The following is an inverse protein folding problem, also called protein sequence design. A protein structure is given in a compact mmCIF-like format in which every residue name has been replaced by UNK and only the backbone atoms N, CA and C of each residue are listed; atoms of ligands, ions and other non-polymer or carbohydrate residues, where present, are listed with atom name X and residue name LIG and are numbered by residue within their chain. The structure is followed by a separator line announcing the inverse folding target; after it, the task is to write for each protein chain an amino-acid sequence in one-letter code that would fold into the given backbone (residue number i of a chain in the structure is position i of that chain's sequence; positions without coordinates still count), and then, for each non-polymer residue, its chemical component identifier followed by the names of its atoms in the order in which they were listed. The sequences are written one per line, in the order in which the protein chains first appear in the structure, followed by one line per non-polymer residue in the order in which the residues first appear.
data_IF_238971419963
#
_entry.id   IF_238971419963
#
_cell.length_a   1.000
_cell.length_b   1.000
_cell.length_c   1.000
_cell.angle_alpha   90.00
_cell.angle_beta   90.00
_cell.angle_gamma   90.00
#
_symmetry.space_group_name_H-M   'P 1'
#
loop_
_entity.id
_entity.type
_entity.pdbx_description
1 polymer ?
#
# COMPACT_ATOMS: atom_id res chain seq x y z
N UNK A 1 -14.11 4.32 -0.48
CA UNK A 1 -14.79 4.60 0.19
C UNK A 1 -14.00 3.96 1.56
N UNK A 2 -14.18 4.47 3.03
CA UNK A 2 -14.01 3.86 4.01
C UNK A 2 -15.20 3.32 4.67
N UNK A 3 -15.44 2.03 4.92
CA UNK A 3 -17.00 1.70 5.40
C UNK A 3 -16.86 0.61 6.72
N UNK A 4 -17.49 1.00 7.34
CA UNK A 4 -17.64 -0.66 8.56
C UNK A 4 -18.83 -1.29 8.39
N UNK A 5 -18.99 -2.62 7.87
CA UNK A 5 -20.03 -3.40 7.58
C UNK A 5 -20.21 -4.29 8.80
N UNK A 6 -21.47 -4.39 9.55
CA UNK A 6 -21.93 -5.83 10.19
C UNK A 6 -22.79 -6.58 9.70
N UNK A 7 -23.26 -7.80 10.26
CA UNK A 7 -24.04 -8.51 9.80
C UNK A 7 -25.29 -7.89 10.74
N UNK A 8 -26.20 -8.61 10.48
CA UNK A 8 -27.42 -8.76 11.53
C UNK A 8 -27.83 -8.86 12.82
N UNK A 9 -26.90 -10.24 13.26
CA UNK A 9 -26.66 -10.50 14.42
C UNK A 9 -25.72 -9.24 15.20
N UNK A 10 -25.02 -8.33 14.37
CA UNK A 10 -24.41 -7.07 15.49
C UNK A 10 -25.23 -6.37 15.87
N UNK A 11 -26.29 -5.80 14.65
CA UNK A 11 -26.79 -5.36 14.69
C UNK A 11 -28.25 -4.65 15.50
N UNK A 12 -29.05 -6.34 16.01
CA UNK A 12 -29.86 -6.70 16.89
C UNK A 12 -28.93 -6.54 18.71
N UNK A 13 -27.52 -6.54 18.78
CA UNK A 13 -26.58 -6.39 19.79
C UNK A 13 -26.11 -4.95 20.26
N UNK A 14 -26.44 -3.88 19.14
CA UNK A 14 -25.77 -2.58 19.47
C UNK A 14 -26.86 -1.53 19.21
N UNK A 15 -26.69 -0.46 20.39
CA UNK A 15 -28.17 0.73 19.84
C UNK A 15 -27.67 0.95 18.51
N UNK A 16 -29.02 1.52 17.60
CA UNK A 16 -29.49 2.27 16.92
C UNK A 16 -28.69 3.98 16.62
N UNK A 17 -28.48 3.98 18.04
CA UNK A 17 -27.57 5.28 18.02
C UNK A 17 -27.01 5.62 19.69
N UNK A 18 -26.14 6.10 19.61
CA UNK A 18 -25.05 6.40 20.80
C UNK A 18 -23.62 5.97 20.66
N UNK A 19 -22.94 5.85 21.71
CA UNK A 19 -21.71 5.25 21.64
C UNK A 19 -21.53 3.76 21.92
N UNK A 20 -20.82 3.20 21.00
CA UNK A 20 -19.86 1.91 21.51
C UNK A 20 -18.49 1.68 21.14
N UNK A 21 -18.09 1.07 22.30
CA UNK A 21 -16.03 0.22 22.06
C UNK A 21 -16.48 -0.22 20.97
N UNK A 22 -14.87 0.03 20.72
CA UNK A 22 -14.34 -0.77 19.23
C UNK A 22 -13.60 -1.99 20.14
N UNK A 23 -13.59 -3.01 19.91
CA UNK A 23 -12.53 -3.69 20.54
C UNK A 23 -11.91 -4.62 19.25
N UNK A 24 -10.58 -4.93 18.92
CA UNK A 24 -10.36 -6.44 18.31
C UNK A 24 -10.80 -8.00 19.29
N UNK A 25 -11.16 -8.76 18.08
CA UNK A 25 -11.59 -10.19 18.78
C UNK A 25 -10.81 -10.30 19.91
N UNK A 26 -9.24 -11.01 19.93
CA UNK A 26 -8.45 -11.17 20.93
C UNK A 26 -7.82 -10.19 21.52
N UNK A 27 -8.64 -9.13 21.77
CA UNK A 27 -8.13 -7.71 22.91
C UNK A 27 -8.93 -7.83 24.11
N UNK A 28 -8.57 -7.65 25.33
CA UNK A 28 -9.32 -7.38 26.45
C UNK A 28 -9.67 -5.89 26.57
N UNK A 29 -9.05 -4.89 25.78
CA UNK A 29 -9.50 -3.33 26.24
C UNK A 29 -9.46 -2.99 24.72
N UNK A 30 -10.54 -2.46 24.05
CA UNK A 30 -11.20 -1.22 23.31
C UNK A 30 -9.78 -0.20 23.06
N UNK A 31 -10.10 -0.62 21.92
CA UNK A 31 -8.96 0.94 20.78
C UNK A 31 -9.57 2.03 20.63
N UNK A 32 -10.97 2.06 20.42
CA UNK A 32 -11.15 3.62 19.79
C UNK A 32 -12.89 3.10 20.53
N UNK A 33 -13.56 4.44 20.20
CA UNK A 33 -15.17 4.27 20.69
C UNK A 33 -15.79 4.78 19.26
N UNK A 34 -16.88 4.75 18.68
CA UNK A 34 -18.06 5.13 17.71
C UNK A 34 -19.12 5.72 18.23
N UNK A 35 -19.15 7.02 17.91
CA UNK A 35 -21.04 7.45 18.42
C UNK A 35 -21.47 7.31 17.29
N UNK A 36 -22.44 6.34 16.84
CA UNK A 36 -23.52 5.96 16.18
C UNK A 36 -24.23 6.77 15.33
N UNK A 37 -24.04 7.45 14.72
CA UNK A 37 -25.17 8.35 14.03
C UNK A 37 -26.52 7.47 13.36
N UNK A 38 -25.74 6.65 12.60
CA UNK A 38 -27.20 5.84 11.38
C UNK A 38 -26.62 4.56 11.40
N UNK A 39 -27.31 3.00 11.90
CA UNK A 39 -27.18 1.82 10.74
C UNK A 39 -28.05 1.56 9.58
N UNK A 40 -27.25 1.24 8.79
CA UNK A 40 -28.38 1.14 7.32
C UNK A 40 -28.46 -0.20 6.37
N UNK A 41 -29.04 -1.08 6.35
CA UNK A 41 -29.27 -2.23 5.14
C UNK A 41 -28.48 -1.59 4.34
N UNK A 42 -27.54 -2.06 3.29
CA UNK A 42 -26.61 -2.41 2.33
C UNK A 42 -28.04 -2.72 1.48
N UNK A 43 -28.29 -1.76 0.20
CA UNK A 43 -29.58 -2.41 -0.85
C UNK A 43 -28.22 -2.48 -2.07
N UNK A 44 -28.72 -3.24 -2.63
CA UNK A 44 -27.90 -3.49 -4.24
C UNK A 44 -26.42 -3.68 -3.87
N UNK A 45 -26.05 -4.08 -3.18
CA UNK A 45 -24.33 -4.34 -2.68
C UNK A 45 -23.63 -5.08 -4.44
N UNK A 46 -24.32 -5.35 -5.51
CA UNK A 46 -24.43 -5.50 -6.79
C UNK A 46 -23.55 -4.25 -7.41
N UNK A 47 -24.24 -3.46 -7.55
CA UNK A 47 -24.72 -1.83 -7.95
C UNK A 47 -23.35 -1.17 -7.31
N UNK A 48 -23.09 -1.28 -6.16
CA UNK A 48 -21.92 -0.54 -5.28
C UNK A 48 -20.30 -1.23 -5.35
N UNK A 49 -20.24 -2.43 -5.83
CA UNK A 49 -18.86 -3.23 -5.92
C UNK A 49 -18.71 -2.70 -7.85
N UNK A 50 -19.51 -2.92 -8.68
CA UNK A 50 -19.37 -2.53 -10.11
C UNK A 50 -18.93 -0.76 -9.60
N UNK A 51 -19.72 0.04 -8.76
CA UNK A 51 -18.94 1.74 -8.80
C UNK A 51 -17.60 1.73 -8.11
N UNK A 52 -17.52 0.61 -7.19
CA UNK A 52 -15.89 0.84 -6.29
C UNK A 52 -14.83 0.34 -6.74
N UNK A 53 -15.45 -0.61 -7.84
CA UNK A 53 -14.04 -1.89 -8.11
C UNK A 53 -14.12 -2.00 -9.89
N UNK A 54 -15.26 -1.16 -10.04
CA UNK A 54 -15.35 -1.36 -11.92
C UNK A 54 -15.77 -2.74 -12.03
N UNK A 55 -15.83 -3.68 -11.69
CA UNK A 55 -16.42 -5.28 -11.58
C UNK A 55 -17.46 -5.59 -10.35
N UNK A 56 -17.82 -6.38 -10.65
CA UNK A 56 -18.81 -7.14 -9.65
C UNK A 56 -17.99 -9.01 -9.86
N UNK A 57 -17.20 -9.46 -10.43
CA UNK A 57 -16.79 -10.62 -10.43
C UNK A 57 -16.01 -10.80 -9.16
N UNK A 58 -16.57 -12.23 -8.54
CA UNK A 58 -16.59 -12.31 -7.71
C UNK A 58 -14.85 -13.08 -6.81
N UNK A 59 -13.98 -13.18 -8.24
CA UNK A 59 -12.54 -13.78 -8.06
C UNK A 59 -12.15 -12.38 -7.76
N UNK A 60 -12.44 -11.39 -8.26
CA UNK A 60 -11.65 -9.95 -7.45
C UNK A 60 -11.74 -10.10 -6.23
N UNK A 61 -10.67 -9.84 -5.26
CA UNK A 61 -10.49 -10.17 -4.00
C UNK A 61 -11.50 -8.55 -2.99
N UNK A 62 -11.47 -7.65 -3.87
CA UNK A 62 -11.83 -6.56 -2.65
C UNK A 62 -13.76 -6.77 -2.97
N UNK A 63 -14.04 -7.12 -4.07
CA UNK A 63 -15.45 -7.84 -4.12
C UNK A 63 -15.66 -8.96 -3.57
N UNK A 64 -14.88 -9.82 -3.58
CA UNK A 64 -15.41 -10.99 -2.62
C UNK A 64 -15.46 -10.52 -1.40
N UNK A 65 -14.74 -9.97 -0.74
CA UNK A 65 -14.40 -9.04 0.65
C UNK A 65 -15.51 -8.88 1.43
N UNK A 66 -16.25 -7.58 0.19
CA UNK A 66 -16.94 -6.91 0.41
C UNK A 66 -18.41 -7.26 0.19
N UNK A 67 -18.75 -8.10 -0.91
CA UNK A 67 -20.20 -9.18 -0.48
C UNK A 67 -19.86 -9.99 0.47
N UNK A 68 -19.17 -10.73 0.78
CA UNK A 68 -19.14 -11.74 2.22
C UNK A 68 -18.85 -10.74 3.53
N UNK A 69 -18.58 -9.92 3.65
CA UNK A 69 -19.04 -9.01 5.02
C UNK A 69 -20.47 -8.89 4.51
N UNK A 70 -20.71 -8.31 6.10
CA UNK A 70 -22.01 -7.69 6.72
C UNK A 70 -22.69 -7.17 5.86
N UNK A 71 -24.28 -6.68 5.69
CA UNK A 71 -25.14 -6.62 4.69
C UNK A 71 -25.82 -5.04 5.59
N UNK A 72 -24.92 -4.67 6.42
CA UNK A 72 -25.55 -3.15 6.79
C UNK A 72 -24.49 -2.57 7.09
N UNK A 73 -24.19 -1.18 7.14
CA UNK A 73 -23.23 -0.15 7.31
C UNK A 73 -23.77 0.50 8.58
N UNK A 74 -22.30 0.70 9.25
CA UNK A 74 -22.43 1.58 10.37
C UNK A 74 -21.78 3.08 10.05
N UNK A 75 -22.51 4.06 10.09
CA UNK A 75 -21.72 5.44 9.84
C UNK A 75 -22.37 5.98 11.49
N UNK A 76 -20.88 6.75 11.80
CA UNK A 76 -20.19 7.68 13.08
C UNK A 76 -19.21 8.16 12.58
N UNK A 77 -18.74 8.84 13.73
CA UNK A 77 -18.11 9.53 14.86
C UNK A 77 -16.58 8.90 15.14
N UNK A 78 -15.65 8.56 14.38
CA UNK A 78 -14.87 7.42 15.35
C UNK A 78 -13.62 8.49 16.53
N UNK A 79 -13.08 7.63 17.86
CA UNK A 79 -12.36 8.40 18.31
C UNK A 79 -11.62 7.05 18.78
N UNK A 80 -10.26 7.31 18.52
CA UNK A 80 -9.27 6.77 19.37
C UNK A 80 -8.61 6.45 20.66
N UNK A 81 -8.80 5.90 21.31
CA UNK A 81 -8.45 6.44 22.91
C UNK A 81 -6.90 6.34 22.86
N UNK A 82 -7.09 7.29 23.64
CA UNK A 82 -4.92 7.47 24.03
C UNK A 82 -4.22 6.52 24.50
N UNK A 83 -5.13 5.53 25.39
CA UNK A 83 -4.55 4.39 26.03
C UNK A 83 -4.44 3.32 25.14
N UNK A 84 -4.59 3.32 23.91
CA UNK A 84 -4.69 2.07 23.42
C UNK A 84 -2.98 1.91 22.95
N UNK A 85 -2.31 1.24 24.18
CA UNK A 85 -1.06 0.46 23.19
C UNK A 85 -1.01 -0.74 22.42
N UNK A 86 -1.66 -0.83 21.99
CA UNK A 86 -2.26 -2.18 20.77
C UNK A 86 -1.21 -2.79 20.35
N UNK A 87 -1.10 -3.89 20.60
CA UNK A 87 -0.18 -5.13 20.18
C UNK A 87 0.91 -4.71 19.40
N UNK A 88 1.91 -5.03 20.27
CA UNK A 88 3.62 -3.77 19.66
C UNK A 88 3.83 -3.14 18.34
N UNK A 89 3.25 -2.13 19.09
CA UNK A 89 3.14 -0.85 17.30
C UNK A 89 4.45 -1.21 16.83
N UNK A 90 4.41 -1.24 15.27
CA UNK A 90 5.87 -1.43 14.67
C UNK A 90 6.47 -0.44 14.57
N UNK A 91 7.69 -0.35 15.18
CA UNK A 91 8.38 0.74 15.30
C UNK A 91 8.93 1.59 14.19
N UNK A 92 7.89 1.07 13.19
CA UNK A 92 8.11 2.28 11.35
C UNK A 92 7.27 2.87 11.36
N UNK A 93 5.51 2.18 12.29
CA UNK A 93 4.05 2.72 12.63
C UNK A 93 4.54 4.42 13.33
N UNK A 94 4.56 5.40 12.27
CA UNK A 94 4.51 6.40 12.34
C UNK A 94 2.94 7.80 12.06
N UNK A 95 2.52 8.41 12.95
CA UNK A 95 1.38 8.84 12.78
C UNK A 95 1.35 10.54 12.24
N UNK A 96 0.80 10.90 11.24
CA UNK A 96 0.95 11.80 10.73
C UNK A 96 1.49 12.92 11.30
N UNK A 97 1.26 13.19 12.66
CA UNK A 97 2.12 14.43 13.21
C UNK A 97 3.81 13.77 13.45
N UNK A 98 3.52 12.83 14.04
CA UNK A 98 5.28 12.25 14.05
C UNK A 98 5.98 12.63 12.93
N UNK A 99 4.82 12.09 11.75
CA UNK A 99 6.12 11.96 10.45
C UNK A 99 6.56 13.62 10.25
N UNK A 100 5.48 14.37 9.76
CA UNK A 100 5.40 16.47 9.86
C UNK A 100 6.60 16.67 10.71
N UNK A 101 6.46 16.27 12.37
CA UNK A 101 7.78 16.19 13.19
C UNK A 101 9.15 15.73 12.30
N UNK A 102 9.10 14.94 12.30
CA UNK A 102 10.47 14.25 11.39
C UNK A 102 10.66 15.43 9.81
N UNK A 103 10.09 15.63 8.98
CA UNK A 103 9.99 16.20 8.16
C UNK A 103 10.89 17.62 8.66
N UNK A 104 9.59 18.45 9.56
CA UNK A 104 10.11 19.64 10.03
C UNK A 104 11.69 19.67 10.32
N UNK A 105 11.98 18.97 11.58
CA UNK A 105 12.74 18.80 11.98
C UNK A 105 14.39 18.59 11.25
N UNK A 106 14.72 18.13 9.98
CA UNK A 106 14.99 17.50 8.98
C UNK A 106 15.35 18.70 7.92
N UNK A 107 14.34 19.77 8.43
CA UNK A 107 14.52 20.96 7.54
C UNK A 107 14.07 20.43 5.58
N UNK A 108 12.70 18.72 5.49
CA UNK A 108 12.06 18.97 4.51
C UNK A 108 11.08 19.20 4.14
N UNK A 109 11.11 20.22 2.32
CA UNK A 109 9.98 20.62 2.56
C UNK A 109 9.09 19.84 1.25
N UNK A 110 9.96 19.03 0.48
CA UNK A 110 9.57 18.59 -0.58
C UNK A 110 9.86 17.26 -0.21
N UNK A 111 8.69 16.45 0.14
CA UNK A 111 8.98 14.86 0.67
C UNK A 111 8.05 14.13 -0.56
N UNK A 112 8.50 13.33 -1.48
CA UNK A 112 8.37 12.56 -1.84
C UNK A 112 7.52 11.49 -1.36
N UNK A 113 6.10 11.07 -1.76
CA UNK A 113 5.63 9.83 -0.89
C UNK A 113 5.45 8.19 -1.62
N UNK A 114 5.91 7.36 -0.88
CA UNK A 114 6.33 6.23 -1.99
C UNK A 114 4.89 4.75 -1.35
N UNK A 115 4.27 4.48 -1.80
CA UNK A 115 3.18 3.47 -1.39
C UNK A 115 3.98 1.98 -1.85
N UNK A 116 3.97 0.56 -0.97
CA UNK A 116 4.81 -0.34 -1.64
C UNK A 116 4.11 -1.75 -0.76
N UNK A 117 3.56 -2.68 -1.19
CA UNK A 117 3.26 -3.86 -0.36
C UNK A 117 4.39 -4.93 -0.98
N UNK A 118 5.54 -5.11 -1.66
CA UNK A 118 6.48 -5.77 -2.43
C UNK A 118 7.98 -5.14 -1.54
N UNK A 119 8.47 -6.29 -1.74
CA UNK A 119 10.30 -5.52 -1.23
C UNK A 119 10.80 -4.96 -2.30
N UNK A 120 11.60 -4.02 -2.59
CA UNK A 120 12.02 -3.18 -3.15
C UNK A 120 12.73 -4.22 -4.42
N UNK A 121 13.11 -3.76 -5.95
CA UNK A 121 13.35 -4.21 -6.68
C UNK A 121 13.89 -2.96 -7.77
N UNK A 122 14.80 -3.26 -8.58
CA UNK A 122 15.66 -2.29 -9.68
C UNK A 122 14.67 -1.18 -9.78
N UNK A 123 13.56 -1.30 -10.46
CA UNK A 123 12.26 -0.79 -11.22
C UNK A 123 11.57 0.16 -9.83
N UNK A 124 11.47 -0.15 -8.75
CA UNK A 124 11.28 0.69 -8.16
C UNK A 124 12.14 1.44 -7.42
N UNK A 125 13.22 1.48 -7.07
CA UNK A 125 14.98 2.43 -7.11
C UNK A 125 14.52 2.96 -7.94
N UNK A 126 14.64 2.99 -9.45
CA UNK A 126 14.46 3.78 -10.58
C UNK A 126 13.63 4.94 -10.76
N UNK A 127 12.31 4.41 -10.13
CA UNK A 127 11.11 5.67 -10.18
C UNK A 127 11.45 6.29 -8.57
N UNK A 128 11.84 5.54 -7.79
CA UNK A 128 11.78 6.78 -6.46
C UNK A 128 13.16 7.28 -6.80
N UNK A 129 14.27 7.33 -7.25
CA UNK A 129 15.52 8.20 -7.07
C UNK A 129 14.96 9.29 -8.43
N UNK A 130 14.72 8.68 -9.49
CA UNK A 130 13.92 9.78 -10.69
C UNK A 130 13.10 10.56 -10.10
N UNK A 131 11.84 10.27 -9.09
CA UNK A 131 11.03 11.27 -8.69
C UNK A 131 11.59 12.41 -8.08
N UNK A 132 12.71 11.74 -7.29
CA UNK A 132 13.40 12.69 -6.47
C UNK A 132 13.88 13.61 -6.97
N UNK A 133 14.36 13.13 -8.12
CA UNK A 133 15.56 14.16 -8.91
C UNK A 133 14.79 14.50 -9.76
N UNK A 134 13.60 14.86 -10.53
CA UNK A 134 12.89 15.26 -11.05
C UNK A 134 11.92 16.88 -10.66
N UNK A 135 11.73 16.88 -9.07
CA UNK A 135 11.39 17.79 -8.47
C UNK A 135 12.29 18.47 -7.68
N UNK A 136 13.56 18.10 -7.41
CA UNK A 136 14.63 18.61 -6.67
C UNK A 136 14.30 17.92 -5.05
N UNK A 137 13.62 17.12 -5.34
CA UNK A 137 13.04 16.75 -3.65
C UNK A 137 14.05 17.22 -2.54
N UNK A 138 13.60 17.17 -0.93
CA UNK A 138 14.52 16.85 0.07
C UNK A 138 14.70 15.45 0.65
N UNK A 139 13.64 14.59 0.33
CA UNK A 139 13.52 13.46 0.80
C UNK A 139 12.13 12.36 0.58
N UNK A 140 12.85 11.01 0.95
CA UNK A 140 11.51 9.81 0.37
C UNK A 140 10.86 9.70 1.67
N UNK A 141 9.51 9.58 1.72
CA UNK A 141 8.56 8.61 2.57
C UNK A 141 8.05 7.43 2.01
N UNK A 142 8.70 6.42 2.58
CA UNK A 142 8.90 5.01 2.10
C UNK A 142 7.65 4.13 3.48
N UNK A 143 6.39 4.06 2.38
CA UNK A 143 5.25 3.59 3.19
C UNK A 143 5.25 1.78 2.78
N UNK A 144 5.42 1.11 3.52
CA UNK A 144 5.22 -0.52 3.30
C UNK A 144 3.77 -0.69 4.12
N UNK A 145 3.05 -1.13 2.99
CA UNK A 145 1.86 -2.01 3.90
C UNK A 145 1.65 -2.93 4.85
N UNK A 146 1.72 -2.72 6.12
CA UNK A 146 1.91 -3.70 7.25
C UNK A 146 0.18 -4.96 7.50
N UNK A 147 -0.81 -4.54 6.88
CA UNK A 147 -2.08 -5.06 7.50
C UNK A 147 -1.95 -5.92 6.80
N UNK A 148 -3.56 -6.59 6.61
CA UNK A 148 -3.94 -7.41 5.69
C UNK A 148 -3.82 -7.30 4.07
N UNK A 149 -2.97 -8.57 3.92
CA UNK A 149 -2.75 -8.33 2.13
C UNK A 149 -3.43 -10.38 1.94
N UNK A 150 -3.38 -10.53 0.79
CA UNK A 150 -3.90 -11.87 0.10
C UNK A 150 -2.29 -12.78 0.66
N UNK A 151 -2.87 -13.82 0.01
CA UNK A 151 -2.14 -15.35 0.10
C UNK A 151 -1.29 -14.93 -0.69
N UNK A 152 0.34 -15.06 -0.55
CA UNK A 152 1.41 -14.95 -1.49
C UNK A 152 2.01 -13.73 -1.38
N UNK A 153 1.52 -12.80 -0.97
CA UNK A 153 2.21 -11.28 -1.30
C UNK A 153 3.11 -11.26 0.28
N UNK A 154 4.36 -10.53 0.14
CA UNK A 154 5.25 -10.84 1.11
C UNK A 154 4.56 -10.17 2.74
N UNK A 155 5.04 -10.77 3.64
CA UNK A 155 4.94 -10.18 4.67
C UNK A 155 5.49 -8.81 4.75
N UNK A 156 5.06 -8.40 6.25
CA UNK A 156 5.86 -6.72 6.45
C UNK A 156 7.07 -6.30 6.84
N UNK A 157 7.68 -7.53 7.97
CA UNK A 157 9.05 -7.29 7.85
C UNK A 157 10.57 -7.64 7.06
N UNK A 158 9.71 -8.36 5.69
CA UNK A 158 10.92 -8.78 4.96
C UNK A 158 11.04 -7.40 3.63
N UNK A 159 9.83 -6.83 3.90
CA UNK A 159 9.69 -5.55 3.27
C UNK A 159 10.64 -4.22 3.90
N UNK A 160 10.41 -4.12 4.96
CA UNK A 160 11.21 -3.17 6.02
C UNK A 160 12.28 -3.42 6.44
N UNK A 161 12.64 -4.41 6.06
CA UNK A 161 14.65 -5.01 6.18
C UNK A 161 14.79 -5.05 4.72
N UNK A 162 14.71 -5.20 3.73
CA UNK A 162 15.05 -4.60 2.56
C UNK A 162 15.10 -3.10 2.22
N UNK A 163 14.13 -2.55 2.41
CA UNK A 163 14.14 -0.97 2.97
C UNK A 163 15.52 -0.29 3.59
N UNK A 164 15.54 -0.69 4.77
CA UNK A 164 16.06 -0.32 5.67
C UNK A 164 17.65 -1.03 5.29
N UNK A 165 18.00 -1.88 4.13
CA UNK A 165 19.39 -2.04 3.72
C UNK A 165 19.30 -1.36 3.03
N UNK A 166 19.04 -0.88 1.98
CA UNK A 166 18.66 0.09 0.84
C UNK A 166 19.27 1.29 1.20
N UNK A 167 18.55 2.05 2.59
CA UNK A 167 18.90 3.26 3.05
C UNK A 167 20.29 3.22 3.75
N UNK A 168 20.36 2.31 4.30
CA UNK A 168 22.00 1.45 4.82
C UNK A 168 23.40 1.68 3.71
N UNK A 169 22.23 1.15 2.76
CA UNK A 169 23.60 1.39 1.38
C UNK A 169 23.82 2.69 0.65
N UNK A 170 23.39 3.44 1.59
CA UNK A 170 23.32 5.38 0.64
C UNK A 170 22.37 5.07 -0.90
N UNK A 171 21.26 4.39 -1.02
CA UNK A 171 20.65 3.99 -2.38
C UNK A 171 20.09 5.47 -2.40
N UNK A 172 19.46 6.36 -1.67
CA UNK A 172 19.04 7.34 -1.31
C UNK A 172 19.80 8.58 -1.77
N UNK A 173 20.85 8.65 -1.49
CA UNK A 173 21.93 9.62 -1.14
C UNK A 173 22.03 10.67 -2.49
N UNK A 174 21.53 11.56 -2.30
CA UNK A 174 22.18 12.39 -1.19
C UNK A 174 20.88 12.94 -0.74
N UNK A 175 19.74 12.63 -1.16
CA UNK A 175 18.33 12.53 0.04
C UNK A 175 17.79 11.95 0.73
N UNK A 176 16.86 12.71 1.85
CA UNK A 176 16.90 11.72 2.78
C UNK A 176 15.52 10.69 2.64
N UNK A 177 15.71 9.78 3.59
CA UNK A 177 14.88 8.41 3.34
C UNK A 177 13.88 8.18 4.48
N UNK A 178 12.86 8.12 5.04
CA UNK A 178 12.47 7.72 5.91
C UNK A 178 11.29 6.20 5.61
N UNK A 179 11.19 5.29 6.76
CA UNK A 179 10.28 3.82 6.63
C UNK A 179 9.50 4.85 7.90
N UNK A 180 8.06 4.89 7.10
CA UNK A 180 6.92 5.18 7.73
C UNK A 180 5.25 3.76 7.20
N UNK A 181 5.56 2.70 7.93
CA UNK A 181 4.55 2.22 7.62
C UNK A 181 3.43 2.32 8.29
N UNK A 182 2.31 1.55 7.16
CA UNK A 182 1.30 1.77 6.63
C UNK A 182 0.20 0.36 7.56
N UNK A 183 -0.20 1.01 8.78
CA UNK A 183 -1.34 -0.29 9.19
C UNK A 183 -2.59 -0.29 8.88
N UNK A 184 -2.74 -0.46 7.24
CA UNK A 184 -4.29 -0.63 6.44
C UNK A 184 -4.26 -2.32 5.42
N UNK A 185 -5.64 -2.72 5.30
CA UNK A 185 -5.58 -3.59 4.34
C UNK A 185 -5.30 -3.27 2.85
N UNK A 186 -5.15 -4.16 1.99
CA UNK A 186 -5.17 -3.96 0.14
C UNK A 186 -6.62 -3.79 0.35
N UNK A 187 -6.77 -3.07 -0.55
CA UNK A 187 -8.45 -3.21 -1.21
C UNK A 187 -8.48 -3.54 -2.83
N UNK A 188 -7.86 -3.47 -3.38
CA UNK A 188 -7.45 -4.16 -4.70
C UNK A 188 -8.48 -3.21 -5.53
N UNK A 189 -8.82 -1.91 -5.27
CA UNK A 189 -9.83 -0.83 -5.92
C UNK A 189 -9.29 -0.11 -7.05
N UNK A 190 -7.89 -0.86 -7.44
CA UNK A 190 -7.01 0.18 -8.51
C UNK A 190 -7.12 1.94 -8.28
N UNK A 191 -7.79 2.33 -9.28
CA UNK A 191 -7.87 3.68 -9.24
C UNK A 191 -7.98 5.07 -8.09
N UNK A 192 -9.09 4.25 -7.72
CA UNK A 192 -9.98 4.50 -6.16
C UNK A 192 -8.87 4.18 -5.20
N UNK A 193 -8.20 3.32 -5.09
CA UNK A 193 -7.01 2.70 -4.11
C UNK A 193 -5.74 3.53 -3.61
N UNK A 194 -5.44 4.24 -5.49
CA UNK A 194 -4.62 5.08 -5.85
C UNK A 194 -4.70 6.64 -4.82
N UNK A 195 -6.00 6.83 -5.05
CA UNK A 195 -6.35 8.60 -4.46
C UNK A 195 -6.73 8.21 -3.09
N UNK A 196 -7.21 7.33 -2.32
CA UNK A 196 -6.92 7.10 -0.89
C UNK A 196 -5.79 6.78 -0.30
N UNK A 197 -4.67 6.19 -0.88
CA UNK A 197 -3.11 5.95 -0.48
C UNK A 197 -2.64 7.78 -0.75
N UNK A 198 -2.73 8.10 -1.58
CA UNK A 198 -2.14 9.78 -1.93
C UNK A 198 -2.68 10.60 -0.94
N UNK A 199 -3.96 10.59 -0.72
CA UNK A 199 -4.79 11.60 0.41
C UNK A 199 -3.96 10.82 1.76
N UNK A 200 -3.61 10.04 1.94
CA UNK A 200 -3.07 9.29 3.63
C UNK A 200 -1.86 9.90 3.26
N UNK A 201 -0.85 9.51 2.22
CA UNK A 201 0.64 10.47 2.27
C UNK A 201 0.45 12.20 2.42
N UNK A 202 -0.77 12.60 1.87
CA UNK A 202 -1.01 13.76 1.96
C UNK A 202 -0.72 14.37 3.93
N UNK A 203 -2.05 13.26 4.13
CA UNK A 203 -2.23 13.98 5.69
C UNK A 203 -0.69 13.24 6.47
N UNK A 204 0.25 12.30 5.89
CA UNK A 204 1.52 12.15 6.76
C UNK A 204 2.33 13.53 6.51
N UNK A 205 2.49 14.51 5.35
CA UNK A 205 3.00 15.23 5.17
C UNK A 205 4.04 15.18 3.61
N UNK A 206 3.30 14.87 3.13
CA UNK A 206 4.01 14.50 1.69
C UNK A 206 2.87 15.51 1.10
N UNK A 207 4.26 16.07 -0.10
CA UNK A 207 3.71 17.42 -1.73
C UNK A 207 3.85 16.60 -2.76
N UNK A 208 4.63 15.46 -2.88
CA UNK A 208 4.35 14.74 -4.07
C UNK A 208 3.97 12.87 -3.54
N UNK A 209 3.56 12.23 -4.87
CA UNK A 209 3.37 10.73 -4.80
C UNK A 209 3.53 10.42 -5.85
N UNK A 210 4.17 8.96 -5.71
CA UNK A 210 4.85 8.42 -7.22
C UNK A 210 3.11 7.35 -7.50
N UNK A 211 2.75 7.71 -8.39
CA UNK A 211 1.67 6.43 -8.72
C UNK A 211 2.57 6.03 -10.24
N UNK A 212 2.74 4.35 -10.32
CA UNK A 212 2.97 3.76 -10.91
C UNK A 212 1.66 3.14 -12.05
N UNK A 213 2.67 2.43 -12.93
CA UNK A 213 1.54 1.71 -13.96
C UNK A 213 0.88 0.75 -12.84
N UNK A 214 -0.88 0.68 -12.96
CA UNK A 214 -1.50 -0.42 -12.33
C UNK A 214 -1.47 -0.13 -10.92
N UNK A 215 -1.45 1.20 -10.08
CA UNK A 215 -1.17 0.99 -8.81
C UNK A 215 -2.35 0.81 -8.01
N UNK A 216 -1.73 0.01 -7.33
CA UNK A 216 -2.92 -0.86 -6.29
C UNK A 216 -4.25 -1.80 -7.18
N UNK A 217 -3.67 -2.38 -8.18
CA UNK A 217 -4.65 -3.06 -9.20
C UNK A 217 -3.90 -4.28 -8.61
N UNK A 218 -5.21 -5.56 -9.32
CA UNK A 218 -4.80 -7.20 -9.43
C UNK A 218 -5.32 -7.34 -10.63
N UNK A 219 -4.67 -8.34 -11.12
CA UNK A 219 -4.78 -9.00 -12.39
C UNK A 219 -4.89 -8.18 -13.23
N UNK A 220 -6.30 -8.26 -14.19
CA UNK A 220 -6.42 -7.43 -15.64
C UNK A 220 -7.95 -6.36 -15.43
N UNK A 221 -8.08 -6.16 -14.24
CA UNK A 221 -9.76 -5.58 -13.90
C UNK A 221 -9.37 -3.92 -13.97
N UNK A 222 -8.09 -3.36 -14.33
CA UNK A 222 -8.21 -2.15 -14.49
C UNK A 222 -7.64 -1.65 -15.84
N UNK A 223 -7.15 -0.75 -16.27
CA UNK A 223 -6.80 -0.30 -17.23
C UNK A 223 -5.52 0.06 -16.78
N UNK A 224 -4.78 0.27 -17.28
CA UNK A 224 -3.05 0.68 -16.45
C UNK A 224 -2.64 2.22 -16.49
N UNK A 225 -3.39 3.08 -17.21
CA UNK A 225 -3.92 3.95 -16.59
C UNK A 225 -4.92 5.14 -15.81
N UNK A 226 -5.88 3.90 -15.71
CA UNK A 226 -6.86 4.34 -15.24
C UNK A 226 -6.63 5.67 -13.93
N UNK A 227 -5.64 4.67 -13.00
CA UNK A 227 -4.94 5.74 -12.01
C UNK A 227 -4.90 6.88 -12.27
N UNK A 228 -3.91 6.95 -12.98
CA UNK A 228 -3.57 8.74 -13.17
C UNK A 228 -4.76 9.85 -14.25
N UNK A 229 -5.37 9.11 -14.95
CA UNK A 229 -6.76 9.33 -15.45
C UNK A 229 -8.03 9.92 -14.41
N UNK A 230 -7.62 8.97 -13.25
CA UNK A 230 -8.71 9.88 -12.44
C UNK A 230 -8.30 10.82 -11.71
N UNK A 231 -6.41 10.96 -11.48
CA UNK A 231 -6.49 12.11 -10.59
C UNK A 231 -6.77 13.36 -11.68
N UNK A 232 -6.64 13.17 -12.93
CA UNK A 232 -6.49 14.26 -13.91
C UNK A 232 -8.14 15.42 -13.66
N UNK A 233 -8.85 14.29 -12.66
CA UNK A 233 -10.09 15.09 -12.30
C UNK A 233 -10.12 15.61 -10.91
N UNK A 234 -9.24 15.81 -10.27
CA UNK A 234 -8.95 15.91 -8.80
C UNK A 234 -8.30 16.92 -8.41
N UNK A 235 -8.89 18.38 -7.52
CA UNK A 235 -8.12 18.62 -6.64
C UNK A 235 -7.46 18.18 -5.51
N UNK A 236 -6.02 17.74 -5.46
CA UNK A 236 -5.40 17.31 -4.07
C UNK A 236 -4.75 18.21 -3.86
N UNK A 237 -3.96 18.81 -2.15
CA UNK A 237 -3.00 19.02 -1.93
C UNK A 237 -1.77 18.39 -2.15
N UNK A 238 -1.71 17.03 -2.67
CA UNK A 238 -0.64 16.33 -3.12
C UNK A 238 -0.43 16.35 -4.80
N UNK A 239 1.07 16.87 -5.41
CA UNK A 239 0.84 16.29 -6.49
C UNK A 239 1.52 15.02 -6.83
N UNK A 240 0.85 14.49 -8.00
CA UNK A 240 1.08 13.00 -8.55
C UNK A 240 2.38 12.82 -9.54
N UNK A 241 3.47 11.87 -8.96
CA UNK A 241 4.59 11.35 -10.26
C UNK A 241 4.20 10.64 -10.48
N UNK A 242 3.48 10.47 -11.89
CA UNK A 242 3.34 9.09 -12.81
C UNK A 242 4.47 8.80 -13.31
N UNK A 243 4.66 7.50 -13.45
CA UNK A 243 5.82 7.03 -14.27
C UNK A 243 4.95 6.10 -14.90
N UNK A 244 5.80 5.87 -16.13
CA UNK A 244 5.94 4.76 -17.60
C UNK A 244 6.30 3.51 -16.90
N UNK A 245 6.03 2.21 -17.37
CA UNK A 245 6.73 0.67 -17.36
C UNK A 245 7.93 0.99 -16.97
N UNK A 246 8.60 0.16 -16.17
CA UNK A 246 10.16 0.02 -16.20
C UNK A 246 10.41 -1.27 -16.83
N UNK A 247 11.80 -1.04 -17.39
CA UNK A 247 11.87 -2.59 -17.95
C UNK A 247 13.46 -2.07 -18.00
N UNK A 248 14.09 -3.33 -17.66
CA UNK A 248 15.86 -3.83 -17.86
C UNK A 248 15.46 -4.02 -19.68
N UNK A 249 16.65 -2.96 -20.06
CA UNK A 249 16.97 -2.84 -21.22
C UNK A 249 18.62 -3.55 -21.41
N UNK A 250 19.30 -4.39 -22.31
CA UNK A 250 20.81 -4.59 -22.24
C UNK A 250 21.62 -3.95 -22.43
N UNK A 251 22.53 -3.64 -21.82
CA UNK A 251 23.17 -2.23 -22.53
C UNK A 251 22.78 -0.68 -21.59
N UNK A 252 21.65 -0.66 -21.67
CA UNK A 252 21.41 0.70 -21.44
C UNK A 252 20.47 0.54 -19.45
N UNK A 253 20.77 -0.61 -19.14
CA UNK A 253 19.79 -0.58 -17.50
C UNK A 253 18.54 -0.71 -17.86
N UNK A 254 17.88 -0.01 -16.37
CA UNK A 254 16.43 0.36 -16.34
C UNK A 254 16.07 1.56 -16.81
N UNK A 255 14.84 1.32 -17.38
CA UNK A 255 14.08 2.39 -18.43
C UNK A 255 12.84 2.71 -18.21
N UNK A 256 12.42 3.38 -18.81
CA UNK A 256 10.93 3.87 -18.50
C UNK A 256 10.81 3.17 -19.94
N UNK A 257 10.07 2.78 -20.15
CA UNK A 257 9.36 2.00 -21.60
C UNK A 257 8.49 2.96 -22.69
N UNK A 258 8.83 3.24 -23.96
CA UNK A 258 8.67 4.34 -24.98
C UNK A 258 7.74 3.11 -26.00
N UNK A 259 7.28 4.32 -26.64
CA UNK A 259 6.39 3.72 -27.73
C UNK A 259 7.18 3.45 -28.82
N UNK A 260 8.52 3.66 -29.39
CA UNK A 260 9.85 3.28 -29.85
C UNK A 260 10.64 1.81 -29.70
N UNK A 261 10.09 1.36 -27.92
CA UNK A 261 10.81 0.35 -27.56
C UNK A 261 10.60 -0.85 -28.08
N UNK A 262 11.67 -1.91 -28.44
CA UNK A 262 11.13 -3.10 -29.00
C UNK A 262 10.94 -4.24 -27.61
N UNK A 263 9.75 -4.90 -27.73
CA UNK A 263 9.38 -5.49 -26.89
C UNK A 263 10.16 -6.70 -26.41
N UNK A 264 11.09 -7.15 -27.79
CA UNK A 264 12.56 -8.26 -27.24
C UNK A 264 14.18 -7.54 -26.67
N UNK A 265 13.93 -6.51 -26.74
CA UNK A 265 14.68 -5.64 -26.37
C UNK A 265 14.70 -5.69 -24.72
N UNK A 266 13.19 -5.81 -23.78
CA UNK A 266 13.31 -5.46 -23.01
C UNK A 266 12.85 -6.75 -22.11
N UNK A 267 13.49 -6.43 -20.80
CA UNK A 267 13.18 -7.88 -19.85
C UNK A 267 12.73 -6.68 -18.89
N UNK A 268 11.67 -7.88 -18.49
CA UNK A 268 10.23 -7.34 -17.64
C UNK A 268 10.60 -7.28 -16.22
N UNK A 269 10.76 -6.26 -15.24
CA UNK A 269 10.90 -6.61 -13.78
C UNK A 269 9.85 -6.67 -13.52
N UNK A 270 9.65 -7.51 -12.19
CA UNK A 270 8.27 -7.93 -11.75
C UNK A 270 8.41 -8.28 -10.05
N UNK A 271 7.91 -7.80 -9.39
CA UNK A 271 7.76 -8.23 -7.80
C UNK A 271 7.17 -9.70 -7.72
N UNK A 272 6.08 -10.14 -8.61
CA UNK A 272 5.63 -11.10 -9.11
C UNK A 272 6.61 -12.92 -9.62
N UNK A 273 7.70 -11.90 -9.81
CA UNK A 273 8.82 -13.30 -10.52
C UNK A 273 9.87 -12.99 -9.58
N UNK A 274 10.34 -12.14 -8.95
CA UNK A 274 11.03 -12.41 -7.84
C UNK A 274 10.30 -12.98 -6.80
N UNK A 275 8.86 -13.02 -6.34
CA UNK A 275 8.29 -14.08 -5.55
C UNK A 275 8.37 -15.53 -6.17
N UNK A 276 7.98 -15.91 -7.18
CA UNK A 276 7.78 -17.17 -7.69
C UNK A 276 9.35 -17.89 -7.59
N UNK A 277 10.10 -16.72 -8.03
CA UNK A 277 11.89 -17.46 -7.92
C UNK A 277 12.28 -17.95 -6.10
N UNK A 278 12.07 -16.79 -5.48
CA UNK A 278 12.05 -17.22 -4.47
C UNK A 278 11.47 -18.32 -3.59
N UNK A 279 9.62 -18.47 -3.76
CA UNK A 279 9.07 -19.91 -3.62
C UNK A 279 9.84 -20.59 -3.62
N UNK A 280 10.32 -21.33 -5.32
CA UNK A 280 11.21 -22.31 -5.77
C UNK A 280 12.15 -22.53 -6.10
N UNK A 281 13.05 -21.50 -4.49
CA UNK A 281 14.55 -21.14 -4.92
C UNK A 281 15.32 -20.86 -5.99
N UNK A 282 14.24 -19.97 -7.18
CA UNK A 282 15.13 -20.40 -8.29
C UNK A 282 16.25 -19.29 -8.30
N UNK A 283 17.11 -18.88 -9.30
CA UNK A 283 17.85 -17.88 -9.31
C UNK A 283 17.36 -16.12 -10.12
N UNK A 284 17.11 -15.07 -8.71
CA UNK A 284 16.91 -14.04 -9.02
C UNK A 284 17.80 -13.36 -9.95
N UNK A 285 17.68 -13.14 -10.89
CA UNK A 285 18.43 -12.70 -12.38
C UNK A 285 18.92 -10.97 -11.19
N UNK A 286 19.98 -11.13 -11.57
CA UNK A 286 21.04 -9.67 -11.07
C UNK A 286 20.10 -8.19 -11.68
N UNK A 287 19.66 -8.30 -12.59
CA UNK A 287 19.08 -7.29 -13.30
C UNK A 287 17.81 -6.91 -12.70
N UNK A 288 17.26 -7.62 -11.72
CA UNK A 288 15.75 -7.46 -11.48
C UNK A 288 15.71 -6.84 -9.68
N UNK A 289 17.01 -6.96 -8.97
CA UNK A 289 17.24 -7.26 -7.75
C UNK A 289 18.78 -7.00 -7.38
N UNK A 290 19.12 -5.56 -6.40
CA UNK A 290 20.22 -6.21 -5.93
C UNK A 290 21.09 -7.13 -5.03
N UNK A 291 22.35 -7.62 -5.08
CA UNK A 291 22.65 -8.91 -4.44
C UNK A 291 22.32 -8.55 -3.11
N UNK A 292 22.54 -7.68 -2.25
CA UNK A 292 22.49 -7.46 -1.09
C UNK A 292 21.15 -7.97 -0.33
N UNK A 293 20.04 -7.37 -1.38
CA UNK A 293 18.97 -8.32 -0.93
C UNK A 293 18.36 -9.57 -1.16
N UNK A 294 18.68 -9.82 -2.07
CA UNK A 294 18.45 -10.78 -2.22
C UNK A 294 18.96 -12.21 -1.50
N UNK A 295 20.16 -11.93 -1.19
CA UNK A 295 20.75 -12.85 0.04
C UNK A 295 20.33 -12.20 1.54
N UNK A 296 19.68 -11.08 2.20
CA UNK A 296 18.85 -10.92 2.96
C UNK A 296 17.57 -11.69 2.91
N UNK A 297 17.20 -11.69 1.72
CA UNK A 297 15.77 -12.41 1.85
C UNK A 297 15.62 -14.17 1.76
N UNK A 298 17.05 -14.29 1.57
CA UNK A 298 17.72 -15.94 1.53
C UNK A 298 17.65 -15.57 2.86
N UNK A 299 18.21 -15.39 3.72
CA UNK A 299 18.16 -15.39 5.18
C UNK A 299 17.23 -15.54 5.93
N UNK A 300 16.04 -15.21 5.22
CA UNK A 300 15.02 -15.05 6.05
C UNK A 300 14.10 -16.83 5.86
N UNK A 301 13.76 -17.24 7.18
CA UNK A 301 12.93 -18.80 7.09
C UNK A 301 11.19 -18.04 6.26
N UNK A 302 11.37 -19.26 5.06
CA UNK A 302 10.47 -18.77 3.96
C UNK A 302 8.88 -18.74 4.05
N UNK A 303 8.80 -19.59 5.99
CA UNK A 303 7.33 -18.88 6.23
C UNK A 303 7.40 -17.65 7.29
N UNK A 304 8.50 -16.72 7.19
CA UNK A 304 8.50 -15.32 7.52
C UNK A 304 8.43 -14.61 5.93
N UNK A 305 8.06 -14.98 4.87
CA UNK A 305 8.53 -14.29 3.92
C UNK A 305 7.11 -13.83 3.38
N UNK A 306 6.42 -14.79 3.01
CA UNK A 306 4.58 -14.31 2.60
C UNK A 306 3.98 -14.78 3.84
N UNK A 307 2.35 -14.09 3.23
CA UNK A 307 1.55 -14.52 3.62
C UNK A 307 0.72 -15.94 3.22
N UNK A 308 0.48 -16.81 4.24
CA UNK A 308 0.51 -18.29 3.98
C UNK A 308 -1.23 -18.14 4.27
N UNK A 309 -2.09 -19.32 3.96
CA UNK A 309 -3.09 -19.91 4.20
C UNK A 309 -2.80 -20.41 5.97
N UNK A 310 -3.28 -19.62 7.14
CA UNK A 310 -3.61 -20.10 8.36
C UNK A 310 -4.17 -21.71 8.43
N UNK A 311 -3.60 -22.92 8.44
CA UNK A 311 -4.33 -23.84 8.51
C UNK A 311 -4.79 -23.57 10.36
N UNK A 312 -6.04 -23.21 10.32
CA UNK A 312 -7.04 -23.34 11.73
C UNK A 312 -6.93 -24.74 12.09
#
# INVERSE_FOLDING_TARGET
PIIFQINKNMVDKIPGSGTIYLKKANEDHPYGILNINKIEKLKNKNKLVKLWFGTDDESHPGVSKFLSSGGYIISGKPFILNNYNGSAKNKYELTPIQSRFVFDHNGWHNVVGFHTRNVPHVGHEYIQINALRKINADAIFISPVIGEKKIGDFLADPIIKCYQLLIKEGAYNPYGAIIGSFNTHSRYSGPREAVFTALCRQNFGCNYFIVGRDHTGVGNYYDPNASIKLFDNLELGIKILAFDPVSYKKGHGVVEKRSEDKEEDLQKISGSIIRNNLIKNDQIPPYMMRSSLVELLKKINPEFLFHQIKND
#
